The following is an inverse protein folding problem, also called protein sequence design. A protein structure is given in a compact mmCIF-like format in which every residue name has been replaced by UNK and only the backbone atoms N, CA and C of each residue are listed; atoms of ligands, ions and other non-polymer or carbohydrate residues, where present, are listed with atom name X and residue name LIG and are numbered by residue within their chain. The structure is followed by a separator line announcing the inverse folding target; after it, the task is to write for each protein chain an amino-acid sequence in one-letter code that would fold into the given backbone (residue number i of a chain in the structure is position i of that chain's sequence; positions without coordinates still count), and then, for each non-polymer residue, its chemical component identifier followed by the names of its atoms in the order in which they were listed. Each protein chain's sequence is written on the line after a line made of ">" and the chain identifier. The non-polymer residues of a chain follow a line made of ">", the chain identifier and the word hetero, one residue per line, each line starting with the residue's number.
data_IF_717329199671
#
_entry.id   IF_717329199671
#
_cell.length_a   1.000
_cell.length_b   1.000
_cell.length_c   1.000
_cell.angle_alpha   90.00
_cell.angle_beta   90.00
_cell.angle_gamma   90.00
#
_symmetry.space_group_name_H-M   'P 1'
#
loop_
_entity.id
_entity.type
_entity.pdbx_description
1 polymer ?
#
# COMPACT_ATOMS: atom_id res chain seq x y z
N UNK A 1 -19.16 7.82 -2.74
CA UNK A 1 -18.50 7.60 -3.61
C UNK A 1 -17.57 6.86 -2.10
N UNK A 2 -17.13 5.43 -1.93
CA UNK A 2 -16.85 4.85 -0.99
C UNK A 2 -15.71 5.24 -0.70
N UNK A 3 -14.79 5.21 0.40
CA UNK A 3 -13.37 4.95 0.88
C UNK A 3 -12.35 3.76 0.66
N UNK A 4 -11.55 3.66 0.05
CA UNK A 4 -10.67 2.39 -0.10
C UNK A 4 -9.87 2.12 1.26
N UNK A 5 -9.49 0.90 1.99
CA UNK A 5 -8.53 0.96 2.88
C UNK A 5 -7.70 -0.53 2.29
N UNK A 6 -6.60 0.16 2.21
CA UNK A 6 -5.68 -1.32 2.22
C UNK A 6 -4.65 -1.47 3.07
N UNK A 7 -4.88 -3.21 3.71
CA UNK A 7 -4.17 -3.58 4.49
C UNK A 7 -3.35 -4.97 3.89
N UNK A 8 -1.95 -5.10 4.83
CA UNK A 8 -1.31 -5.92 4.25
C UNK A 8 -2.12 -7.30 4.10
N UNK A 9 -2.75 -8.20 4.93
CA UNK A 9 -3.01 -9.59 5.78
C UNK A 9 -5.01 -9.70 5.28
N UNK A 10 -5.36 -10.66 4.92
CA UNK A 10 -7.04 -10.76 4.78
C UNK A 10 -7.53 -10.60 6.25
N UNK A 11 -7.10 -11.19 7.51
CA UNK A 11 -7.41 -11.01 8.81
C UNK A 11 -7.35 -9.71 9.43
N UNK A 12 -6.47 -8.98 8.95
CA UNK A 12 -6.87 -7.58 9.12
C UNK A 12 -8.26 -6.39 8.37
N UNK A 13 -8.03 -7.71 7.03
CA UNK A 13 -9.62 -7.02 6.21
C UNK A 13 -10.83 -7.21 7.02
N UNK A 14 -10.60 -8.99 7.73
CA UNK A 14 -12.20 -8.83 8.44
C UNK A 14 -11.99 -8.30 9.49
N UNK A 15 -10.70 -8.12 10.28
CA UNK A 15 -11.17 -7.27 11.41
C UNK A 15 -11.61 -5.80 11.78
N UNK A 16 -11.15 -4.68 10.57
CA UNK A 16 -11.38 -3.73 10.32
C UNK A 16 -12.92 -3.69 9.71
N UNK A 17 -13.06 -4.62 8.76
CA UNK A 17 -14.78 -4.90 8.04
C UNK A 17 -15.76 -4.74 9.19
N UNK A 18 -15.28 -5.40 10.42
CA UNK A 18 -16.21 -5.51 11.52
C UNK A 18 -16.66 -3.83 11.93
N UNK A 19 -15.93 -3.41 12.19
CA UNK A 19 -15.77 -2.34 12.77
C UNK A 19 -16.20 -1.42 12.10
N UNK A 20 -15.99 -1.23 10.61
CA UNK A 20 -16.15 -0.25 9.65
C UNK A 20 -17.50 -0.87 8.66
N UNK A 21 -18.27 0.62 8.49
CA UNK A 21 -19.64 0.07 7.81
C UNK A 21 -19.25 -0.15 6.03
N UNK A 22 -20.54 -0.41 5.56
CA UNK A 22 -20.90 -0.60 3.92
C UNK A 22 -19.71 0.70 3.36
N UNK A 23 -19.39 2.11 3.61
CA UNK A 23 -18.81 3.14 3.09
C UNK A 23 -17.41 2.66 3.01
N UNK A 24 -17.22 2.16 3.34
CA UNK A 24 -15.81 1.39 3.30
C UNK A 24 -15.57 0.29 2.10
N UNK A 25 -14.37 0.34 1.14
CA UNK A 25 -14.26 -1.06 0.37
C UNK A 25 -12.95 -1.27 1.10
N UNK A 26 -12.32 -2.51 1.42
CA UNK A 26 -10.99 -3.44 2.09
C UNK A 26 -10.79 -4.11 1.28
N UNK A 27 -9.43 -3.77 0.89
CA UNK A 27 -8.42 -5.04 -0.10
C UNK A 27 -7.22 -4.80 0.73
N UNK A 28 -6.96 -6.18 0.60
CA UNK A 28 -5.38 -6.89 1.17
C UNK A 28 -4.75 -7.00 0.18
N UNK A 29 -3.45 -6.63 0.61
CA UNK A 29 -2.06 -7.00 -0.61
C UNK A 29 -1.70 -8.81 -0.61
N UNK A 30 -2.11 -9.34 0.39
CA UNK A 30 -1.79 -10.34 0.94
C UNK A 30 -0.20 -10.91 1.02
N UNK A 31 0.60 -9.37 2.08
CA UNK A 31 1.55 -9.52 2.26
C UNK A 31 2.41 -8.54 1.51
N UNK A 32 3.85 -9.29 1.19
CA UNK A 32 4.56 -8.51 0.30
C UNK A 32 4.41 -8.55 -1.15
N UNK A 33 4.45 -7.54 -1.84
CA UNK A 33 3.99 -6.69 -3.09
C UNK A 33 5.10 -7.07 -4.58
N UNK A 34 5.98 -6.36 -3.72
CA UNK A 34 7.04 -6.45 -4.70
C UNK A 34 8.30 -6.67 -3.69
N UNK A 35 9.68 -7.64 -4.26
CA UNK A 35 11.02 -7.10 -3.86
C UNK A 35 12.20 -7.12 -4.62
N UNK A 36 13.13 -6.88 -4.60
CA UNK A 36 14.63 -6.81 -5.13
C UNK A 36 14.36 -7.23 -6.02
N UNK A 37 15.08 -7.17 -7.42
CA UNK A 37 15.97 -8.02 -8.55
C UNK A 37 16.08 -9.24 -7.60
N UNK A 38 15.94 -10.62 -8.05
CA UNK A 38 16.78 -11.42 -7.96
C UNK A 38 18.29 -12.20 -7.98
N UNK A 39 18.32 -11.31 -9.46
CA UNK A 39 19.83 -11.28 -10.44
C UNK A 39 20.56 -10.10 -10.44
N UNK A 40 19.86 -9.30 -9.94
CA UNK A 40 20.87 -7.48 -10.23
C UNK A 40 21.06 -7.20 -8.98
N UNK A 41 21.35 -5.91 -8.72
CA UNK A 41 21.93 -5.21 -6.99
C UNK A 41 20.27 -4.83 -6.92
N UNK A 42 19.70 -4.63 -8.05
CA UNK A 42 18.68 -3.94 -7.18
C UNK A 42 18.80 -2.79 -6.53
N UNK A 43 19.54 -2.00 -7.00
CA UNK A 43 20.09 -0.42 -6.76
C UNK A 43 20.28 0.57 -8.21
N UNK A 44 19.48 1.21 -8.35
CA UNK A 44 20.27 1.86 -9.67
C UNK A 44 21.47 3.38 -9.01
N UNK A 45 22.47 2.60 -9.17
CA UNK A 45 23.54 3.40 -9.28
C UNK A 45 23.75 4.93 -9.60
N UNK A 46 22.96 4.91 -10.29
CA UNK A 46 23.04 6.67 -11.09
C UNK A 46 21.94 7.43 -10.37
N UNK A 47 20.95 6.94 -10.14
CA UNK A 47 19.77 7.37 -9.47
C UNK A 47 20.22 7.39 -7.66
N UNK A 48 21.12 8.16 -7.57
CA UNK A 48 21.00 8.12 -5.98
C UNK A 48 20.83 6.62 -4.83
N UNK A 49 21.47 5.79 -5.97
CA UNK A 49 21.12 4.57 -5.13
C UNK A 49 19.47 4.13 -4.63
N UNK A 50 18.25 4.54 -5.58
CA UNK A 50 17.19 4.20 -5.32
C UNK A 50 16.70 3.06 -5.76
N UNK A 51 16.47 1.85 -5.19
CA UNK A 51 15.72 0.54 -4.98
C UNK A 51 15.09 0.13 -6.44
N UNK A 52 15.46 -0.40 -6.70
CA UNK A 52 14.42 -1.37 -8.21
C UNK A 52 13.66 -1.70 -7.70
N UNK A 53 12.41 -2.13 -7.71
CA UNK A 53 11.77 -2.74 -6.91
C UNK A 53 10.45 -3.50 -8.29
N UNK A 54 11.03 -5.11 -8.32
CA UNK A 54 10.28 -6.17 -9.13
C UNK A 54 8.50 -6.47 -8.16
N UNK A 55 7.97 -6.32 -9.01
CA UNK A 55 6.23 -6.99 -8.56
C UNK A 55 6.67 -8.58 -8.44
N UNK A 56 5.73 -9.23 -7.44
CA UNK A 56 6.42 -10.30 -7.12
C UNK A 56 5.35 -11.51 -8.38
N UNK A 57 5.48 -12.60 -8.53
CA UNK A 57 4.86 -13.19 -9.45
C UNK A 57 3.62 -13.42 -8.99
N UNK A 58 2.29 -13.20 -9.31
CA UNK A 58 0.79 -13.63 -9.26
C UNK A 58 0.47 -12.17 -8.37
N UNK A 59 1.15 -11.06 -7.70
CA UNK A 59 1.03 -9.55 -7.18
C UNK A 59 0.37 -9.01 -7.81
N UNK A 60 0.09 -8.86 -9.71
CA UNK A 60 0.09 -7.86 -10.46
C UNK A 60 -1.35 -8.04 -10.31
N UNK A 61 -1.96 -8.89 -10.34
CA UNK A 61 -3.42 -8.99 -10.15
C UNK A 61 -4.27 -8.19 -8.91
N UNK A 62 -3.78 -8.31 -8.00
CA UNK A 62 -3.52 -6.96 -6.79
C UNK A 62 -3.27 -6.10 -6.93
N UNK A 63 -2.52 -5.52 -7.46
CA UNK A 63 -2.37 -4.14 -7.51
C UNK A 63 -2.74 -3.78 -8.59
N UNK A 64 -3.18 -4.17 -10.00
CA UNK A 64 -4.20 -3.84 -10.73
C UNK A 64 -5.71 -3.76 -9.95
N UNK A 65 -6.13 -4.54 -9.29
CA UNK A 65 -7.50 -4.57 -8.44
C UNK A 65 -7.16 -3.12 -7.43
N UNK A 66 -6.38 -2.86 -6.93
CA UNK A 66 -5.98 -1.64 -5.58
C UNK A 66 -6.36 -0.19 -6.58
N UNK A 67 -5.12 -0.64 -8.22
CA UNK A 67 -4.99 0.63 -8.32
C UNK A 67 -6.63 1.45 -9.18
N UNK A 68 -7.30 0.41 -9.36
CA UNK A 68 -8.82 0.51 -9.85
C UNK A 68 -9.82 0.87 -8.90
N UNK A 69 -9.47 0.22 -7.61
CA UNK A 69 -10.34 0.57 -7.08
C UNK A 69 -10.24 1.72 -6.07
N UNK A 70 -9.27 2.46 -6.21
CA UNK A 70 -8.16 3.78 -5.67
C UNK A 70 -8.84 4.86 -7.05
N UNK A 71 -9.16 4.38 -8.43
CA UNK A 71 -9.76 5.38 -9.19
C UNK A 71 -10.98 5.62 -8.94
N UNK A 72 -11.75 4.53 -8.07
CA UNK A 72 -13.66 4.89 -8.10
C UNK A 72 -13.52 5.52 -6.47
N UNK A 73 -12.37 5.20 -5.76
CA UNK A 73 -12.84 5.76 -4.59
C UNK A 73 -12.55 7.23 -4.06
N UNK A 74 -13.15 7.87 -3.41
CA UNK A 74 -13.40 9.70 -2.53
C UNK A 74 -11.85 9.88 -2.25
N UNK A 75 -11.47 8.41 -1.27
CA UNK A 75 -10.30 8.68 -0.16
C UNK A 75 -9.44 7.00 -0.10
N UNK A 76 -8.37 7.32 -0.10
CA UNK A 76 -7.44 6.30 0.08
C UNK A 76 -6.48 6.01 1.27
N UNK A 77 -6.87 4.97 2.21
CA UNK A 77 -5.88 5.08 3.24
C UNK A 77 -5.40 3.54 3.41
N UNK A 78 -4.38 3.75 3.78
CA UNK A 78 -2.95 2.90 3.99
C UNK A 78 -3.25 2.75 5.51
N UNK A 79 -3.27 1.19 5.62
CA UNK A 79 -3.50 0.87 7.14
C UNK A 79 -2.67 -0.17 7.60
N UNK A 80 -1.83 -0.53 6.93
CA UNK A 80 -0.61 -0.88 6.91
C UNK A 80 -0.01 -1.37 8.29
N UNK A 81 0.87 -2.60 9.22
CA UNK A 81 1.45 -2.29 10.51
C UNK A 81 2.22 -1.14 10.88
N UNK A 82 2.46 -0.85 11.76
CA UNK A 82 3.92 0.29 12.22
C UNK A 82 5.20 -0.38 12.11
N UNK A 83 5.57 -1.59 11.01
CA UNK A 83 6.49 -2.23 11.00
C UNK A 83 7.02 -2.21 9.91
N UNK A 84 8.57 -2.84 9.73
CA UNK A 84 9.21 -2.65 8.36
C UNK A 84 8.66 -3.22 7.47
N UNK A 85 7.82 -4.09 7.79
CA UNK A 85 7.26 -4.62 6.30
C UNK A 85 5.85 -3.86 5.96
N UNK A 86 4.92 -3.00 6.82
CA UNK A 86 3.95 -2.02 6.14
C UNK A 86 4.39 -1.46 5.44
N UNK A 87 5.61 -0.37 6.25
CA UNK A 87 5.93 0.83 6.23
C UNK A 87 6.66 0.62 4.25
N UNK A 88 7.40 -0.33 4.15
CA UNK A 88 7.62 -0.79 3.03
C UNK A 88 6.34 -0.44 1.91
N UNK A 89 5.40 -1.80 1.85
CA UNK A 89 3.66 -2.01 1.17
C UNK A 89 3.34 -0.45 1.42
N UNK A 90 2.96 0.30 2.25
CA UNK A 90 3.02 1.78 1.90
C UNK A 90 3.28 2.71 1.27
N UNK A 91 4.86 2.73 1.38
CA UNK A 91 5.31 3.44 0.39
C UNK A 91 5.39 2.96 -0.89
N UNK A 92 5.36 1.47 -1.20
CA UNK A 92 5.54 1.04 -2.81
C UNK A 92 3.96 1.49 -2.71
N UNK A 93 2.56 1.11 -2.45
CA UNK A 93 1.49 1.62 -3.38
C UNK A 93 1.28 2.66 -3.34
N UNK A 94 1.62 3.73 -2.27
CA UNK A 94 1.90 5.04 -2.47
C UNK A 94 2.45 5.39 -3.70
N UNK A 95 3.83 4.89 -4.04
CA UNK A 95 4.60 5.62 -5.34
C UNK A 95 3.92 4.98 -6.56
N UNK A 96 3.42 3.42 -6.60
CA UNK A 96 2.52 2.77 -7.42
C UNK A 96 0.89 4.34 -8.22
N UNK A 97 0.51 4.81 -6.77
CA UNK A 97 -0.48 5.39 -6.95
C UNK A 97 -0.04 6.72 -7.21
N UNK A 98 0.37 7.61 -6.61
CA UNK A 98 1.11 8.42 -7.47
C UNK A 98 1.37 8.62 -8.81
N UNK A 99 2.55 7.53 -9.46
CA UNK A 99 2.43 7.68 -10.99
C UNK A 99 1.21 7.98 -11.40
N UNK A 100 -0.15 7.04 -10.70
CA UNK A 100 -0.77 6.76 -11.62
C UNK A 100 -1.79 8.72 -11.72
N UNK A 101 -1.11 9.80 -11.15
CA UNK A 101 -1.64 11.01 -10.91
C UNK A 101 -2.84 11.04 -9.74
N UNK A 102 -3.14 10.54 -9.05
CA UNK A 102 -4.00 10.19 -8.06
C UNK A 102 -4.10 11.18 -6.79
N UNK A 103 -4.81 11.61 -6.33
CA UNK A 103 -5.01 12.74 -5.33
C UNK A 103 -5.08 11.55 -3.69
N UNK A 104 -4.80 12.00 -2.77
CA UNK A 104 -4.86 11.23 -1.71
C UNK A 104 -5.64 11.52 -0.54
N UNK A 105 -5.99 11.23 0.18
CA UNK A 105 -6.76 11.65 1.42
C UNK A 105 -5.61 10.95 2.66
N UNK A 106 -4.90 11.41 3.04
CA UNK A 106 -4.24 11.27 4.61
C UNK A 106 -3.87 9.16 4.36
N UNK A 107 -2.39 9.20 4.84
CA UNK A 107 -1.97 7.89 5.59
C UNK A 107 -1.90 8.35 6.99
N UNK A 108 -3.34 6.89 7.39
CA UNK A 108 -3.34 7.18 8.52
C UNK A 108 -1.98 6.68 9.57
N UNK A 109 -1.04 7.58 10.15
CA UNK A 109 0.19 7.42 10.32
C UNK A 109 -0.38 7.25 11.98
N UNK A 110 -0.60 6.16 13.35
CA UNK A 110 -0.65 6.45 14.43
C UNK A 110 0.42 7.58 14.59
N UNK A 111 -0.30 8.65 15.02
CA UNK A 111 0.69 9.99 15.77
C UNK A 111 2.14 9.14 16.56
N UNK A 112 3.00 9.61 16.46
CA UNK A 112 4.32 8.93 17.27
C UNK A 112 3.86 10.68 18.24
N UNK A 113 3.45 10.25 19.35
CA UNK A 113 3.36 10.81 20.56
C UNK A 113 4.78 11.69 20.51
N UNK A 114 4.68 12.75 20.28
CA UNK A 114 5.91 13.82 20.69
C UNK A 114 6.12 14.29 21.56
N UNK A 115 6.76 13.41 22.45
CA UNK A 115 7.16 13.54 24.09
C UNK A 115 8.78 14.31 24.09
N UNK A 116 8.65 15.26 23.91
CA UNK A 116 9.68 15.70 24.56
C UNK A 116 10.99 15.45 24.01
#
# INVERSE_FOLDING_TARGET
>A
MSSLIIVESPSKAKTIGGYLGKEFRILATLGHVADLPKTTLGLDLKNRFEPEYVVLPGKKKILSEIIKAAKESQRIFLATDPDREGEFISAYIRDRLKKNRMSFGFVLRRSRETRS
#
